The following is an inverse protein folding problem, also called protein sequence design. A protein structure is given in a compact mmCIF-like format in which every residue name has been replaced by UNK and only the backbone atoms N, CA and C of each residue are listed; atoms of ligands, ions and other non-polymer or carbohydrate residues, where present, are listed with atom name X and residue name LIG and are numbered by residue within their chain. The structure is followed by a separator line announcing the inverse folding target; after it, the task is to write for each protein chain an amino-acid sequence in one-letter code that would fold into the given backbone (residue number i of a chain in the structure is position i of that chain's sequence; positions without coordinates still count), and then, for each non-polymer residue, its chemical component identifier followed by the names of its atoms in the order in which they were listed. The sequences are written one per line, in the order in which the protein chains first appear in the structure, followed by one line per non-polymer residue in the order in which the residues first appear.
data_IF_978508240491
#
_entry.id   IF_978508240491
#
_cell.length_a   1.000
_cell.length_b   1.000
_cell.length_c   1.000
_cell.angle_alpha   90.00
_cell.angle_beta   90.00
_cell.angle_gamma   90.00
#
_symmetry.space_group_name_H-M   'P 1'
#
loop_
_entity.id
_entity.type
_entity.pdbx_description
1 polymer ?
#
# COMPACT_ATOMS: atom_id res chain seq x y z
N UNK A 1 10.79 -32.86 -27.68
CA UNK A 1 11.64 -32.70 -26.71
C UNK A 1 12.82 -31.69 -26.43
N UNK A 2 12.02 -30.95 -25.74
CA UNK A 2 13.12 -30.10 -24.94
C UNK A 2 13.49 -28.99 -26.12
N UNK A 3 12.82 -27.43 -26.11
CA UNK A 3 13.38 -26.32 -26.20
C UNK A 3 12.49 -25.32 -25.63
N UNK A 4 11.90 -25.19 -24.79
CA UNK A 4 11.14 -24.14 -24.31
C UNK A 4 11.79 -23.93 -22.78
N UNK A 5 12.72 -24.02 -22.02
CA UNK A 5 12.74 -23.81 -20.65
C UNK A 5 13.76 -22.99 -20.31
N UNK A 6 14.51 -22.07 -21.58
CA UNK A 6 15.74 -20.93 -21.55
C UNK A 6 15.32 -19.90 -21.04
N UNK A 7 13.98 -19.40 -21.42
CA UNK A 7 13.81 -17.76 -21.96
C UNK A 7 13.55 -17.44 -20.15
N UNK A 8 12.59 -18.09 -19.25
CA UNK A 8 12.74 -17.71 -18.11
C UNK A 8 14.17 -17.12 -16.52
N UNK A 9 15.13 -18.29 -17.20
CA UNK A 9 16.08 -18.20 -16.08
C UNK A 9 17.02 -16.95 -16.80
N UNK A 10 17.01 -16.78 -18.16
CA UNK A 10 17.73 -15.53 -18.85
C UNK A 10 17.89 -14.26 -18.00
N UNK A 11 16.26 -13.63 -18.33
CA UNK A 11 15.43 -12.82 -17.74
C UNK A 11 15.69 -12.42 -16.22
N UNK A 12 15.54 -13.52 -15.44
CA UNK A 12 15.84 -13.51 -13.74
C UNK A 12 17.04 -13.25 -13.92
N UNK A 13 18.01 -13.68 -14.35
CA UNK A 13 19.67 -13.43 -14.61
C UNK A 13 19.64 -11.77 -14.93
N UNK A 14 19.10 -11.14 -15.91
CA UNK A 14 18.94 -9.67 -16.18
C UNK A 14 18.68 -8.91 -15.04
N UNK A 15 17.38 -9.38 -14.36
CA UNK A 15 16.76 -8.38 -13.52
C UNK A 15 17.84 -8.26 -12.42
N UNK A 16 18.54 -9.58 -11.34
CA UNK A 16 19.65 -9.75 -10.62
C UNK A 16 20.56 -9.06 -11.10
N UNK A 17 20.81 -8.81 -12.28
CA UNK A 17 22.33 -8.45 -12.71
C UNK A 17 21.77 -6.49 -12.89
N UNK A 18 20.80 -5.86 -13.03
CA UNK A 18 20.58 -4.44 -12.91
C UNK A 18 20.17 -3.94 -11.62
N UNK A 19 19.95 -5.23 -10.61
CA UNK A 19 19.76 -4.79 -9.30
C UNK A 19 21.72 -4.45 -8.51
N UNK A 20 21.61 -5.44 -8.86
CA UNK A 20 23.85 -5.56 -8.57
C UNK A 20 24.81 -4.26 -9.21
N UNK A 21 24.01 -3.46 -10.44
CA UNK A 21 24.23 -2.64 -11.42
C UNK A 21 23.92 -1.45 -10.27
N UNK A 22 22.63 -1.49 -10.19
CA UNK A 22 22.04 0.14 -9.49
C UNK A 22 22.78 0.29 -7.52
N UNK A 23 22.95 -1.29 -7.20
CA UNK A 23 23.56 -1.32 -5.89
C UNK A 23 25.09 -0.32 -5.98
N UNK A 24 25.74 -1.05 -6.63
CA UNK A 24 26.86 -0.51 -7.53
C UNK A 24 26.90 1.04 -7.53
N UNK A 25 26.08 1.88 -8.08
CA UNK A 25 26.22 3.07 -9.00
C UNK A 25 26.12 3.61 -7.39
N UNK A 26 24.84 3.24 -6.24
CA UNK A 26 24.38 4.03 -5.32
C UNK A 26 25.75 4.19 -4.56
N UNK A 27 26.73 3.26 -4.04
CA UNK A 27 27.79 3.28 -3.83
C UNK A 27 28.70 4.33 -4.48
N UNK A 28 29.06 4.47 -5.87
CA UNK A 28 29.86 5.56 -6.37
C UNK A 28 29.30 6.36 -6.26
N UNK A 29 27.82 6.55 -6.06
CA UNK A 29 27.60 8.54 -6.11
C UNK A 29 27.98 8.84 -4.86
N UNK A 30 28.10 7.67 -3.70
CA UNK A 30 27.52 7.81 -1.95
C UNK A 30 29.28 8.77 -2.05
N UNK A 31 30.24 7.50 -2.24
CA UNK A 31 31.66 7.83 -2.43
C UNK A 31 32.43 9.26 -3.27
N UNK A 32 31.25 9.51 -4.11
CA UNK A 32 31.72 11.02 -4.82
C UNK A 32 31.42 12.41 -3.79
N UNK A 33 30.78 12.11 -2.83
CA UNK A 33 31.16 13.27 -1.75
C UNK A 33 31.96 13.06 -0.70
N UNK A 34 32.93 12.34 -0.59
CA UNK A 34 33.87 12.17 0.11
C UNK A 34 35.34 12.22 -0.59
N UNK A 35 36.05 13.02 0.30
CA UNK A 35 37.84 12.83 -0.79
C UNK A 35 38.19 11.50 -1.02
N UNK A 36 37.65 11.50 -2.14
CA UNK A 36 38.11 10.10 -2.79
C UNK A 36 40.02 9.52 -2.89
N UNK A 37 40.08 8.90 -1.74
CA UNK A 37 41.54 8.37 -1.93
C UNK A 37 41.90 7.77 -3.22
N UNK A 38 43.28 7.30 -3.25
CA UNK A 38 43.47 7.11 -4.98
C UNK A 38 43.19 5.68 -5.34
N UNK A 39 42.67 5.01 -4.92
CA UNK A 39 42.13 3.60 -5.28
C UNK A 39 40.88 3.23 -5.16
N UNK A 40 40.14 3.82 -5.68
CA UNK A 40 38.87 3.97 -6.06
C UNK A 40 37.88 3.14 -6.42
N UNK A 41 37.49 1.83 -5.68
CA UNK A 41 37.27 0.56 -5.89
C UNK A 41 36.09 0.86 -6.37
N UNK A 42 35.20 2.03 -6.65
CA UNK A 42 34.35 2.10 -7.22
C UNK A 42 34.30 3.02 -8.73
N UNK A 43 35.57 3.29 -9.09
CA UNK A 43 35.61 3.51 -10.31
C UNK A 43 35.89 2.09 -10.83
N UNK A 44 37.01 1.34 -10.44
CA UNK A 44 37.26 -0.32 -11.00
C UNK A 44 36.14 -0.77 -11.09
N UNK A 45 34.95 -0.67 -10.09
CA UNK A 45 33.67 -1.65 -10.68
C UNK A 45 33.00 -0.64 -11.96
N UNK A 46 32.89 0.35 -11.72
CA UNK A 46 32.22 1.20 -13.38
C UNK A 46 33.02 0.00 -14.25
N UNK A 47 34.60 0.61 -14.48
CA UNK A 47 34.69 -0.27 -15.30
C UNK A 47 34.77 -1.21 -15.93
N UNK A 48 34.62 -2.23 -14.87
CA UNK A 48 34.15 -3.40 -14.68
C UNK A 48 32.75 -3.89 -15.13
N UNK A 49 31.75 -2.79 -14.83
CA UNK A 49 30.28 -2.59 -15.24
C UNK A 49 30.41 -2.21 -17.20
N UNK A 50 31.25 -1.79 -17.79
CA UNK A 50 31.18 -0.92 -18.86
C UNK A 50 31.78 -2.23 -19.92
N UNK A 51 32.49 -3.11 -19.43
CA UNK A 51 33.15 -4.11 -20.03
C UNK A 51 32.34 -5.68 -20.22
N UNK A 52 31.25 -5.65 -19.07
CA UNK A 52 30.31 -6.47 -18.81
C UNK A 52 29.01 -5.71 -19.80
N UNK A 53 28.59 -4.70 -20.13
CA UNK A 53 27.67 -4.18 -21.08
C UNK A 53 28.55 -4.68 -22.48
N UNK A 54 30.07 -4.35 -22.26
CA UNK A 54 29.76 -4.56 -23.64
C UNK A 54 29.96 -6.46 -24.44
N UNK A 55 30.46 -7.00 -22.83
CA UNK A 55 30.79 -8.40 -23.42
C UNK A 55 29.00 -9.35 -23.46
N UNK A 56 28.66 -8.91 -22.30
CA UNK A 56 27.49 -9.67 -21.90
C UNK A 56 26.02 -9.87 -22.16
N UNK A 57 26.06 -8.45 -23.38
CA UNK A 57 24.63 -8.28 -24.08
C UNK A 57 24.42 -8.96 -25.32
N UNK A 58 25.21 -9.76 -25.54
CA UNK A 58 24.92 -10.54 -27.32
C UNK A 58 22.82 -11.22 -26.85
N UNK A 59 22.28 -11.29 -25.40
CA UNK A 59 21.38 -12.30 -25.52
C UNK A 59 20.24 -11.36 -24.52
N UNK A 60 20.50 -10.63 -24.03
CA UNK A 60 19.45 -9.62 -24.00
C UNK A 60 19.55 -7.99 -23.93
N UNK A 61 19.38 -7.13 -24.90
CA UNK A 61 19.92 -5.94 -25.10
C UNK A 61 19.15 -5.21 -23.62
N UNK A 62 20.33 -4.56 -22.84
CA UNK A 62 19.68 -3.13 -22.35
C UNK A 62 19.43 -2.41 -23.79
N UNK A 63 18.39 -1.19 -22.86
CA UNK A 63 18.16 -0.10 -23.93
C UNK A 63 19.13 0.48 -24.62
N UNK A 64 19.22 0.68 -25.38
CA UNK A 64 20.61 1.71 -25.89
C UNK A 64 20.96 2.60 -25.78
N UNK A 65 19.79 3.66 -25.05
CA UNK A 65 19.92 4.95 -24.00
C UNK A 65 20.67 4.45 -22.87
N UNK A 66 20.72 3.76 -22.41
CA UNK A 66 21.47 2.76 -20.87
C UNK A 66 22.88 2.70 -20.97
N UNK A 67 23.11 1.91 -22.24
CA UNK A 67 24.96 1.82 -22.80
C UNK A 67 25.39 3.28 -22.59
N UNK A 68 24.26 3.97 -23.62
CA UNK A 68 25.21 5.53 -24.16
C UNK A 68 25.45 6.29 -22.74
N UNK A 69 24.51 5.89 -22.24
CA UNK A 69 24.51 6.55 -21.05
C UNK A 69 25.63 6.01 -19.70
N UNK A 70 25.40 4.87 -19.38
CA UNK A 70 26.96 4.36 -19.12
C UNK A 70 28.33 5.10 -19.53
N UNK A 71 28.34 4.71 -21.00
CA UNK A 71 29.34 4.91 -21.56
C UNK A 71 29.97 7.12 -21.05
N UNK A 72 29.19 7.95 -21.07
CA UNK A 72 28.69 8.83 -21.06
C UNK A 72 29.48 9.14 -19.43
N UNK A 73 29.08 8.70 -18.65
CA UNK A 73 29.61 8.70 -16.89
C UNK A 73 30.71 8.03 -17.23
N UNK A 74 31.53 7.00 -17.63
CA UNK A 74 32.41 6.63 -17.67
C UNK A 74 33.58 7.60 -18.09
N UNK A 75 33.17 7.84 -19.13
CA UNK A 75 34.29 8.85 -19.70
C UNK A 75 33.68 10.06 -18.93
N UNK A 76 33.11 10.78 -18.44
CA UNK A 76 33.18 11.72 -17.03
C UNK A 76 33.58 11.86 -16.10
N UNK A 77 33.51 10.41 -15.53
CA UNK A 77 34.69 9.76 -14.73
C UNK A 77 36.41 10.03 -14.87
N UNK A 78 36.52 9.46 -15.76
CA UNK A 78 37.46 9.08 -16.19
C UNK A 78 38.44 10.54 -16.45
N UNK A 79 37.02 11.27 -17.15
CA UNK A 79 37.74 12.66 -17.20
C UNK A 79 38.18 13.62 -15.84
N UNK A 80 37.28 13.63 -15.10
CA UNK A 80 37.64 14.30 -13.81
C UNK A 80 38.51 13.77 -12.79
N UNK A 81 38.87 12.52 -13.17
CA UNK A 81 39.93 11.43 -12.31
C UNK A 81 41.10 12.37 -13.06
N UNK A 82 41.27 12.08 -14.39
CA UNK A 82 42.47 12.94 -14.86
C UNK A 82 42.80 14.81 -14.53
N UNK A 83 41.48 15.34 -14.54
CA UNK A 83 41.25 17.07 -13.69
C UNK A 83 42.24 17.16 -12.28
N UNK A 84 41.78 15.96 -11.31
CA UNK A 84 42.74 16.12 -10.29
C UNK A 84 44.01 15.38 -10.29
N UNK A 85 44.75 15.39 -11.05
CA UNK A 85 46.00 14.69 -11.38
C UNK A 85 47.18 16.19 -11.94
N UNK A 86 45.93 17.08 -12.51
CA UNK A 86 46.50 18.11 -13.02
C UNK A 86 46.55 19.41 -12.22
N UNK A 87 47.65 20.50 -12.14
CA UNK A 87 47.60 21.45 -11.51
C UNK A 87 46.79 22.46 -10.38
N UNK A 88 46.99 22.64 -9.16
CA UNK A 88 45.97 23.41 -8.62
C UNK A 88 45.72 24.28 -9.01
N UNK A 89 44.74 25.26 -9.28
CA UNK A 89 44.40 26.60 -9.37
C UNK A 89 42.77 26.75 -9.70
N UNK A 90 41.78 28.10 -9.58
CA UNK A 90 40.34 28.51 -8.80
C UNK A 90 39.74 27.86 -10.17
N UNK A 91 40.14 27.71 -11.52
CA UNK A 91 39.42 27.22 -12.88
C UNK A 91 39.34 25.64 -12.50
N UNK A 92 40.75 24.95 -12.12
CA UNK A 92 40.62 23.27 -12.25
C UNK A 92 39.61 23.34 -11.11
N UNK A 93 39.18 23.93 -9.77
CA UNK A 93 38.23 23.80 -9.02
C UNK A 93 37.02 23.88 -9.15
N UNK A 94 36.71 25.00 -10.29
CA UNK A 94 35.72 24.88 -10.68
C UNK A 94 35.16 24.46 -11.87
N UNK A 95 35.88 23.82 -12.95
CA UNK A 95 35.90 22.68 -13.79
C UNK A 95 35.48 21.35 -13.01
N UNK A 96 36.46 20.80 -11.95
CA UNK A 96 35.80 19.46 -10.31
C UNK A 96 34.75 19.86 -10.31
N UNK A 97 34.04 20.77 -9.84
CA UNK A 97 32.37 21.24 -9.52
C UNK A 97 31.66 21.29 -10.71
N UNK A 98 31.82 21.36 -11.39
CA UNK A 98 30.79 21.82 -12.56
C UNK A 98 31.13 19.55 -12.71
N UNK A 99 31.89 19.30 -13.34
CA UNK A 99 31.94 17.68 -14.19
C UNK A 99 31.84 17.21 -12.75
N UNK A 100 31.86 17.26 -11.61
CA UNK A 100 31.37 16.64 -10.52
C UNK A 100 29.98 16.34 -10.30
N UNK A 101 29.35 17.68 -10.64
CA UNK A 101 27.32 18.03 -10.84
C UNK A 101 27.29 17.15 -11.53
N UNK A 102 27.80 17.28 -13.25
CA UNK A 102 27.46 16.14 -14.28
C UNK A 102 27.67 14.46 -14.09
N UNK A 103 28.31 14.46 -13.47
CA UNK A 103 28.81 13.09 -12.92
C UNK A 103 27.46 12.74 -12.50
N UNK A 104 27.24 13.64 -11.17
CA UNK A 104 25.87 13.26 -10.02
C UNK A 104 25.14 13.28 -10.88
N UNK A 105 24.51 14.41 -11.80
CA UNK A 105 23.34 14.43 -12.85
C UNK A 105 22.79 13.29 -13.79
N UNK A 106 24.18 12.57 -14.15
CA UNK A 106 23.85 11.28 -15.25
C UNK A 106 24.20 10.44 -14.62
N UNK A 107 24.59 9.95 -13.17
CA UNK A 107 24.63 8.77 -12.18
C UNK A 107 22.85 8.78 -12.05
N UNK A 108 22.43 9.83 -11.57
CA UNK A 108 20.88 10.18 -11.03
C UNK A 108 19.49 9.73 -12.39
N UNK A 109 20.31 9.96 -13.90
CA UNK A 109 19.69 9.77 -14.85
C UNK A 109 19.82 7.96 -15.12
N UNK A 110 20.68 7.46 -14.94
CA UNK A 110 20.63 6.06 -15.06
C UNK A 110 20.44 5.37 -13.65
N UNK A 111 20.81 5.74 -12.63
CA UNK A 111 19.47 5.13 -11.55
C UNK A 111 17.90 5.47 -11.33
N UNK A 112 17.64 6.05 -12.15
CA UNK A 112 16.14 6.49 -12.72
C UNK A 112 15.92 5.49 -14.04
N UNK A 113 16.70 5.56 -14.99
CA UNK A 113 16.47 4.25 -16.03
C UNK A 113 16.15 2.86 -16.14
N UNK A 114 17.53 2.58 -14.86
CA UNK A 114 17.84 1.66 -14.48
C UNK A 114 16.30 0.71 -13.75
N UNK A 115 16.05 1.96 -12.51
CA UNK A 115 15.20 1.56 -12.00
C UNK A 115 13.73 1.78 -12.41
N UNK A 116 13.56 2.20 -13.52
CA UNK A 116 12.33 1.76 -14.31
C UNK A 116 11.94 0.73 -15.17
N UNK A 117 13.32 0.20 -15.92
CA UNK A 117 12.88 -0.99 -16.12
C UNK A 117 13.34 -2.29 -15.55
N UNK A 118 13.60 -1.99 -13.39
CA UNK A 118 13.63 -3.04 -12.71
C UNK A 118 11.85 -2.89 -12.30
N UNK A 119 11.62 -1.97 -12.34
CA UNK A 119 9.60 -1.67 -12.02
C UNK A 119 8.87 -2.21 -13.38
N UNK A 120 9.34 -2.13 -14.46
CA UNK A 120 8.84 -2.93 -15.83
C UNK A 120 9.15 -4.50 -15.93
N UNK A 121 9.93 -4.75 -15.41
CA UNK A 121 10.55 -6.31 -15.27
C UNK A 121 9.16 -6.70 -14.16
N UNK A 122 9.06 -6.20 -13.06
CA UNK A 122 8.67 -6.33 -12.01
C UNK A 122 7.08 -7.08 -12.37
N UNK A 123 6.17 -5.79 -12.95
CA UNK A 123 5.12 -5.85 -13.41
C UNK A 123 4.98 -6.87 -14.67
N UNK A 124 5.80 -7.27 -15.47
CA UNK A 124 5.92 -7.64 -16.40
C UNK A 124 5.76 -9.64 -16.10
N UNK A 125 7.06 -9.86 -14.92
CA UNK A 125 6.71 -10.88 -14.55
C UNK A 125 5.60 -11.45 -14.23
N UNK A 126 5.13 -10.69 -12.65
CA UNK A 126 3.96 -10.99 -12.31
C UNK A 126 2.69 -11.10 -12.95
N UNK A 127 2.53 -9.91 -14.24
CA UNK A 127 1.43 -10.35 -15.46
C UNK A 127 1.52 -11.70 -16.04
N UNK A 128 3.22 -11.60 -16.42
CA UNK A 128 3.30 -13.78 -17.05
C UNK A 128 2.90 -14.82 -16.39
N UNK A 129 3.28 -14.68 -14.68
CA UNK A 129 2.97 -15.47 -13.98
C UNK A 129 1.13 -15.97 -13.85
N UNK A 130 0.53 -14.67 -13.65
CA UNK A 130 -1.12 -14.62 -13.89
C UNK A 130 -1.66 -15.33 -15.00
N UNK A 131 -0.83 -14.98 -15.99
CA UNK A 131 -1.41 -15.13 -17.20
C UNK A 131 -1.50 -16.79 -17.80
N UNK A 132 -0.10 -17.13 -17.14
CA UNK A 132 0.45 -18.65 -17.56
C UNK A 132 -0.76 -19.63 -16.12
N UNK A 133 -1.12 -19.23 -15.10
CA UNK A 133 -2.11 -19.67 -14.01
C UNK A 133 -3.55 -19.54 -14.65
N UNK A 134 -3.42 -18.99 -15.57
CA UNK A 134 -5.11 -19.46 -16.08
C UNK A 134 -5.31 -20.30 -17.33
N UNK A 135 -3.80 -21.01 -17.03
CA UNK A 135 -4.15 -22.34 -18.34
C UNK A 135 -3.55 -23.36 -17.47
N UNK A 136 -3.01 -23.41 -16.70
CA UNK A 136 -1.86 -24.54 -16.00
C UNK A 136 -2.66 -24.41 -14.68
N UNK A 137 -3.28 -25.75 -14.28
CA UNK A 137 -3.72 -26.17 -12.71
C UNK A 137 -2.33 -26.14 -11.45
N UNK A 138 -1.14 -25.87 -12.36
CA UNK A 138 -0.30 -26.21 -11.28
C UNK A 138 0.46 -24.56 -11.22
N UNK A 139 0.18 -24.19 -9.89
CA UNK A 139 0.38 -22.74 -9.71
C UNK A 139 1.24 -22.77 -8.03
N UNK A 140 2.59 -22.01 -8.24
CA UNK A 140 3.10 -21.98 -7.24
C UNK A 140 3.16 -20.77 -6.52
N UNK A 141 2.53 -20.79 -5.02
CA UNK A 141 1.94 -19.93 -4.17
C UNK A 141 3.14 -19.22 -3.98
N UNK A 142 4.33 -19.55 -3.40
CA UNK A 142 5.34 -19.05 -2.69
C UNK A 142 5.69 -17.79 -4.24
N UNK A 143 5.85 -18.22 -5.35
CA UNK A 143 6.12 -17.10 -6.51
C UNK A 143 5.60 -15.97 -6.34
N UNK A 144 4.57 -16.78 -6.82
CA UNK A 144 2.92 -15.55 -6.85
C UNK A 144 2.75 -14.08 -5.55
N UNK A 145 3.33 -14.98 -4.73
CA UNK A 145 3.56 -13.95 -3.48
C UNK A 145 4.50 -13.09 -3.38
N UNK A 146 6.01 -13.75 -3.69
CA UNK A 146 7.10 -13.35 -4.09
C UNK A 146 7.21 -11.99 -4.87
N UNK A 147 6.15 -12.09 -6.18
CA UNK A 147 6.01 -11.42 -7.11
C UNK A 147 5.14 -10.09 -6.90
N UNK A 148 3.96 -10.35 -5.73
CA UNK A 148 3.24 -9.25 -5.32
C UNK A 148 3.97 -8.75 -4.08
N UNK A 149 4.93 -9.13 -3.84
CA UNK A 149 5.57 -8.31 -2.90
C UNK A 149 6.48 -7.20 -3.44
N UNK A 150 7.12 -7.52 -4.44
CA UNK A 150 7.98 -6.45 -4.87
C UNK A 150 7.47 -5.52 -5.74
N UNK A 151 5.91 -6.12 -6.13
CA UNK A 151 5.48 -5.01 -7.15
C UNK A 151 4.90 -3.58 -5.70
N UNK A 152 4.57 -4.19 -4.70
CA UNK A 152 4.14 -3.75 -3.12
C UNK A 152 5.31 -2.49 -2.92
N UNK A 153 6.81 -3.42 -2.92
CA UNK A 153 7.77 -2.40 -2.82
C UNK A 153 8.23 -0.99 -3.41
N UNK A 154 7.81 -1.36 -5.44
CA UNK A 154 7.50 -1.27 -6.05
C UNK A 154 6.69 0.71 -6.04
N UNK A 155 5.24 0.24 -5.57
CA UNK A 155 4.44 1.25 -5.43
C UNK A 155 5.16 2.24 -4.23
N UNK A 156 5.08 1.63 -3.02
CA UNK A 156 5.74 2.15 -1.96
C UNK A 156 6.89 3.39 -1.78
N UNK A 157 7.42 3.46 -3.11
CA UNK A 157 8.44 4.95 -3.58
C UNK A 157 7.84 5.64 -3.68
N UNK A 158 6.58 5.63 -3.87
CA UNK A 158 6.05 6.73 -4.58
C UNK A 158 5.34 7.00 -6.09
N UNK A 159 4.69 8.15 -6.35
CA UNK A 159 4.03 8.53 -7.72
C UNK A 159 5.01 8.09 -8.59
N UNK A 160 4.93 7.41 -9.93
CA UNK A 160 6.00 7.53 -11.48
C UNK A 160 4.75 7.43 -12.20
N UNK A 161 4.66 8.50 -13.34
CA UNK A 161 4.05 8.76 -14.61
C UNK A 161 4.19 7.25 -15.59
N UNK A 162 5.66 6.96 -15.60
CA UNK A 162 5.91 5.70 -16.43
C UNK A 162 5.65 4.26 -15.65
N UNK A 163 5.63 4.00 -14.33
CA UNK A 163 5.33 3.16 -14.01
C UNK A 163 3.45 2.87 -13.66
N UNK A 164 2.51 4.47 -13.76
CA UNK A 164 1.54 4.09 -14.12
C UNK A 164 1.24 3.46 -15.33
N UNK A 165 1.97 4.31 -16.33
CA UNK A 165 1.13 3.49 -17.97
C UNK A 165 1.71 1.96 -18.24
N UNK A 166 2.81 1.38 -17.18
CA UNK A 166 3.20 0.44 -17.74
C UNK A 166 2.03 -0.63 -16.75
N UNK A 167 1.59 -0.44 -15.57
CA UNK A 167 0.65 -0.99 -14.40
C UNK A 167 -0.82 -1.14 -15.48
N UNK A 168 -1.11 0.09 -16.04
CA UNK A 168 -2.87 0.34 -16.63
C UNK A 168 -2.37 -0.73 -17.86
N UNK A 169 -1.56 -0.95 -19.11
CA UNK A 169 -1.35 -1.62 -19.94
C UNK A 169 -1.04 -2.67 -20.11
N UNK A 170 -0.47 -3.59 -18.75
CA UNK A 170 -0.61 -4.95 -18.38
C UNK A 170 -1.87 -5.73 -17.74
N UNK A 171 -2.68 -4.78 -17.62
CA UNK A 171 -3.91 -4.68 -16.64
C UNK A 171 -3.45 -5.60 -15.74
N UNK A 172 -2.46 -5.43 -14.33
CA UNK A 172 -2.05 -5.86 -13.28
C UNK A 172 -3.53 -5.64 -12.42
N UNK A 173 -4.49 -5.21 -12.51
CA UNK A 173 -5.72 -4.47 -11.26
C UNK A 173 -6.96 -6.03 -11.94
N UNK A 174 -7.08 -5.68 -12.80
CA UNK A 174 -8.08 -6.94 -13.05
C UNK A 174 -7.40 -8.39 -13.06
N UNK A 175 -6.48 -8.51 -12.78
CA UNK A 175 -5.54 -10.06 -13.22
C UNK A 175 -5.75 -10.36 -11.27
N UNK A 176 -5.37 -9.07 -10.51
CA UNK A 176 -4.97 -9.20 -8.77
C UNK A 176 -6.54 -9.32 -8.38
N UNK A 177 -7.75 -8.62 -9.02
CA UNK A 177 -8.92 -8.63 -8.78
C UNK A 177 -9.77 -10.58 -9.03
N UNK A 178 -9.06 -10.91 -10.05
CA UNK A 178 -9.20 -12.24 -10.60
C UNK A 178 -8.96 -13.15 -9.15
N UNK A 179 -7.68 -13.00 -8.88
CA UNK A 179 -6.97 -13.77 -7.51
C UNK A 179 -7.87 -13.39 -6.42
N UNK A 180 -8.33 -12.60 -6.26
CA UNK A 180 -8.79 -12.20 -4.47
C UNK A 180 -10.18 -12.50 -4.76
N UNK A 181 -11.05 -12.61 -5.90
CA UNK A 181 -12.36 -12.82 -5.98
C UNK A 181 -12.39 -14.34 -6.34
N UNK A 182 -11.52 -15.23 -6.67
CA UNK A 182 -11.49 -17.23 -7.35
C UNK A 182 -11.08 -17.66 -5.73
N UNK A 183 -12.14 -18.67 -5.58
CA UNK A 183 -11.79 -19.30 -3.85
C UNK A 183 -10.57 -20.40 -4.35
N UNK A 184 -10.25 -20.79 -5.41
CA UNK A 184 -9.42 -21.85 -5.42
C UNK A 184 -7.80 -21.31 -5.09
N UNK A 185 -7.67 -20.04 -4.86
CA UNK A 185 -6.59 -19.21 -4.26
C UNK A 185 -6.60 -19.33 -2.93
N UNK A 186 -5.40 -19.75 -2.11
CA UNK A 186 -5.13 -19.86 -0.63
C UNK A 186 -5.37 -18.71 -0.49
N UNK A 187 -5.87 -18.61 0.94
CA UNK A 187 -6.16 -17.34 1.77
C UNK A 187 -5.38 -16.63 2.23
N UNK A 188 -4.07 -16.72 2.26
CA UNK A 188 -2.60 -16.02 2.46
C UNK A 188 -2.21 -15.50 0.85
N UNK A 189 -2.80 -15.86 -0.58
CA UNK A 189 -2.20 -15.48 -1.65
C UNK A 189 -3.54 -14.20 -2.24
N UNK A 190 -4.69 -14.56 -1.79
CA UNK A 190 -5.89 -13.68 -1.83
C UNK A 190 -5.65 -12.04 -0.78
N UNK A 191 -5.01 -12.32 0.25
CA UNK A 191 -5.04 -10.97 0.87
C UNK A 191 -3.66 -10.58 0.59
N UNK A 192 -2.54 -10.79 0.24
CA UNK A 192 -1.66 -10.81 -0.38
C UNK A 192 -2.29 -9.56 -1.72
N UNK A 193 -2.80 -9.90 -2.60
CA UNK A 193 -3.71 -9.68 -3.96
C UNK A 193 -4.39 -8.47 -3.40
N UNK A 194 -5.57 -8.24 -2.37
CA UNK A 194 -6.14 -7.57 -1.37
C UNK A 194 -5.35 -6.10 -1.29
N UNK A 195 -4.14 -6.38 -0.26
CA UNK A 195 -3.03 -5.37 0.02
C UNK A 195 -2.44 -4.67 -1.13
N UNK A 196 -1.92 -5.36 -2.57
CA UNK A 196 -1.66 -5.20 -3.70
C UNK A 196 -2.76 -4.21 -4.23
N UNK A 197 -3.54 -4.02 -4.42
CA UNK A 197 -4.71 -3.74 -4.67
C UNK A 197 -5.56 -2.14 -3.96
N UNK A 198 -4.76 -3.03 -2.57
CA UNK A 198 -5.00 -1.14 -1.81
C UNK A 198 -3.61 -0.16 -2.49
N UNK A 199 -2.69 -1.05 -2.27
CA UNK A 199 -1.45 -0.06 -2.51
C UNK A 199 -1.58 0.32 -4.02
N UNK A 200 -2.25 -0.15 -4.90
CA UNK A 200 -2.40 0.74 -6.34
C UNK A 200 -3.17 1.82 -6.70
N UNK A 201 -4.27 1.37 -5.51
CA UNK A 201 -5.28 2.38 -5.04
C UNK A 201 -4.50 3.83 -4.78
N UNK A 202 -4.02 3.32 -3.61
CA UNK A 202 -3.02 4.93 -3.06
C UNK A 202 -2.02 5.26 -4.01
N UNK A 203 -1.13 4.30 -4.90
CA UNK A 203 -0.35 4.86 -5.68
C UNK A 203 -1.28 5.72 -6.77
N UNK A 204 -2.51 5.53 -7.60
CA UNK A 204 -3.13 6.53 -7.96
C UNK A 204 -4.64 6.31 -7.96
N UNK A 205 -5.33 7.26 -6.78
CA UNK A 205 -6.97 7.25 -6.64
C UNK A 205 -7.61 7.19 -8.01
N UNK A 206 -7.01 8.14 -8.31
CA UNK A 206 -8.13 8.38 -9.97
C UNK A 206 -8.31 7.78 -11.05
N UNK A 207 -7.43 6.61 -11.12
CA UNK A 207 -7.23 6.17 -12.33
C UNK A 207 -7.80 4.44 -11.43
N UNK A 208 -7.69 4.25 -10.68
CA UNK A 208 -8.29 2.79 -10.05
C UNK A 208 -9.84 3.01 -9.33
N UNK A 209 -10.04 3.79 -8.80
CA UNK A 209 -11.38 3.85 -8.17
C UNK A 209 -12.50 3.42 -9.26
N UNK A 210 -12.57 3.55 -10.34
CA UNK A 210 -13.33 3.27 -11.42
C UNK A 210 -13.72 1.17 -11.26
N UNK A 211 -11.72 1.33 -11.47
CA UNK A 211 -11.91 -0.50 -11.02
C UNK A 211 -12.09 -0.91 -10.04
N UNK A 212 -12.29 -0.83 -8.59
CA UNK A 212 -12.80 -0.79 -7.24
C UNK A 212 -13.73 -0.89 -7.37
N UNK A 213 -14.62 0.11 -7.91
CA UNK A 213 -16.07 -0.03 -7.60
C UNK A 213 -17.31 -0.78 -8.73
N UNK A 214 -16.71 -0.59 -9.54
CA UNK A 214 -17.54 -1.55 -11.02
C UNK A 214 -16.93 -2.84 -10.73
N UNK A 215 -15.97 -3.13 -9.57
CA UNK A 215 -15.78 -5.06 -9.38
C UNK A 215 -16.28 -5.72 -8.48
N UNK A 216 -15.76 -6.85 -8.69
CA UNK A 216 -16.02 -8.16 -7.50
C UNK A 216 -15.51 -8.05 -6.26
N UNK A 217 -14.10 -6.89 -6.19
CA UNK A 217 -13.72 -6.71 -5.23
C UNK A 217 -14.19 -6.33 -3.54
N UNK A 218 -15.18 -5.42 -4.07
CA UNK A 218 -15.28 -5.57 -2.11
C UNK A 218 -16.34 -6.47 -1.91
N UNK A 219 -17.53 -6.71 -2.60
CA UNK A 219 -18.12 -7.89 -2.28
C UNK A 219 -16.84 -9.12 -2.05
N UNK A 220 -15.80 -9.07 -2.18
CA UNK A 220 -14.90 -10.67 -1.90
C UNK A 220 -14.23 -10.20 -0.65
N UNK A 221 -13.93 -8.73 -0.02
CA UNK A 221 -13.68 -7.76 0.91
C UNK A 221 -14.54 -8.39 1.78
N UNK A 222 -15.48 -8.16 2.21
CA UNK A 222 -16.49 -7.66 2.83
C UNK A 222 -17.23 -9.53 2.74
N UNK A 223 -17.03 -10.31 2.74
CA UNK A 223 -17.54 -11.47 2.57
C UNK A 223 -16.70 -12.48 3.42
N UNK A 224 -15.35 -12.43 3.43
CA UNK A 224 -14.89 -12.68 4.59
C UNK A 224 -14.32 -12.45 6.03
N UNK A 225 -14.07 -13.83 6.83
CA UNK A 225 -13.12 -12.69 8.14
C UNK A 225 -12.22 -13.12 7.90
N UNK A 226 -11.46 -11.67 7.80
CA UNK A 226 -9.77 -11.61 7.65
C UNK A 226 -9.70 -10.18 8.47
N UNK A 227 -8.61 -10.30 9.12
CA UNK A 227 -8.27 -9.02 10.48
C UNK A 227 -7.43 -8.48 8.61
N UNK A 228 -7.05 -8.51 7.80
CA UNK A 228 -6.12 -8.50 6.46
C UNK A 228 -7.36 -7.35 5.46
N UNK A 229 -8.34 -8.54 5.39
CA UNK A 229 -9.24 -7.48 4.94
C UNK A 229 -10.02 -6.04 5.19
N UNK A 230 -10.50 -6.25 6.88
CA UNK A 230 -10.64 -5.37 7.56
C UNK A 230 -9.74 -3.85 7.49
N UNK A 231 -8.13 -4.54 7.21
CA UNK A 231 -7.47 -3.34 7.15
C UNK A 231 -7.60 -2.28 5.90
N UNK A 232 -7.90 -3.73 5.15
CA UNK A 232 -7.69 -2.99 3.65
C UNK A 232 -9.38 -1.92 3.55
N UNK A 233 -10.15 -2.85 3.81
CA UNK A 233 -11.58 -2.24 3.63
C UNK A 233 -11.50 -0.51 4.58
N UNK A 234 -11.12 -0.55 5.80
CA UNK A 234 -10.28 0.82 6.09
C UNK A 234 -9.81 1.83 4.96
N UNK A 235 -8.58 0.84 4.92
CA UNK A 235 -7.35 2.05 4.12
C UNK A 235 -8.27 2.83 2.87
N UNK A 236 -8.98 1.66 2.56
CA UNK A 236 -10.03 1.97 1.18
C UNK A 236 -11.44 2.90 1.19
N UNK A 237 -11.58 2.64 2.53
CA UNK A 237 -13.27 3.89 2.67
C UNK A 237 -12.26 5.42 2.96
N UNK A 238 -11.18 5.60 3.34
CA UNK A 238 -10.13 6.56 3.74
C UNK A 238 -10.19 7.60 2.46
N UNK A 239 -9.31 6.37 1.39
CA UNK A 239 -9.22 6.99 0.16
C UNK A 239 -10.01 7.25 -0.88
N UNK A 240 -10.87 5.86 -0.93
CA UNK A 240 -12.02 6.59 -1.96
C UNK A 240 -12.73 7.18 -1.17
N UNK A 241 -13.43 7.20 -0.20
CA UNK A 241 -14.37 7.79 0.67
C UNK A 241 -16.41 7.42 0.38
N UNK A 242 -16.91 8.59 0.34
CA UNK A 242 -18.51 8.02 0.13
C UNK A 242 -18.29 6.98 -1.42
N UNK A 243 -18.44 7.29 -2.35
CA UNK A 243 -18.81 5.88 -3.63
C UNK A 243 -18.16 4.63 -3.02
N UNK A 244 -16.89 4.52 -2.40
CA UNK A 244 -16.76 3.17 -1.75
C UNK A 244 -17.58 2.41 -0.81
N UNK A 245 -18.31 3.46 -0.08
CA UNK A 245 -19.38 3.26 1.36
C UNK A 245 -20.27 2.66 0.40
N UNK A 246 -21.09 3.92 -0.21
CA UNK A 246 -21.90 3.20 -1.04
C UNK A 246 -22.28 2.21 -2.24
N UNK A 247 -20.98 1.82 -2.39
CA UNK A 247 -20.46 0.64 -2.81
C UNK A 247 -20.93 -0.70 -1.78
N UNK A 248 -20.37 -0.82 -0.79
CA UNK A 248 -20.28 -1.26 0.25
C UNK A 248 -22.07 -1.60 1.24
N UNK A 249 -22.46 -0.65 0.69
CA UNK A 249 -23.76 -0.29 1.54
C UNK A 249 -24.72 -1.36 0.21
N UNK A 250 -24.22 -1.55 -1.18
CA UNK A 250 -25.34 -2.17 -2.51
C UNK A 250 -24.62 -3.68 -2.39
N UNK A 251 -23.46 -4.16 -1.50
CA UNK A 251 -23.51 -5.56 -1.46
C UNK A 251 -23.70 -5.91 -0.18
N UNK A 252 -24.39 -4.83 1.17
CA UNK A 252 -24.82 -5.45 2.06
C UNK A 252 -23.69 -5.88 3.07
N UNK A 253 -22.38 -5.47 2.64
CA UNK A 253 -20.93 -5.68 3.53
C UNK A 253 -21.19 -4.47 5.04
N UNK A 254 -21.88 -3.28 5.09
CA UNK A 254 -22.04 -2.75 6.17
C UNK A 254 -22.43 -3.62 7.29
N UNK A 255 -23.22 -4.59 7.31
CA UNK A 255 -24.08 -5.15 8.22
C UNK A 255 -22.56 -6.84 8.80
N UNK A 256 -21.49 -7.18 7.87
CA UNK A 256 -20.95 -7.61 8.28
C UNK A 256 -19.90 -7.39 8.81
N UNK A 257 -19.56 -6.13 8.88
CA UNK A 257 -18.63 -5.37 9.53
C UNK A 257 -19.50 -5.07 11.16
N UNK A 258 -20.82 -4.68 11.33
CA UNK A 258 -21.17 -4.49 12.21
C UNK A 258 -21.26 -5.56 13.08
N UNK A 259 -21.24 -6.74 12.13
CA UNK A 259 -21.18 -8.31 12.92
C UNK A 259 -20.00 -8.45 13.80
N UNK A 260 -18.72 -7.92 13.29
CA UNK A 260 -17.44 -8.19 13.81
C UNK A 260 -17.10 -7.52 15.29
N UNK A 261 -18.23 -6.73 15.11
CA UNK A 261 -18.03 -6.09 16.41
C UNK A 261 -18.40 -6.77 17.49
N UNK A 262 -18.96 -7.95 17.42
CA UNK A 262 -19.60 -9.46 18.49
C UNK A 262 -17.88 -10.48 18.29
N UNK A 263 -16.94 -10.11 17.20
CA UNK A 263 -16.25 -11.32 17.08
C UNK A 263 -15.72 -11.56 18.92
N UNK A 264 -15.22 -12.83 18.87
CA UNK A 264 -14.34 -13.04 20.31
C UNK A 264 -12.42 -12.63 19.80
N UNK A 265 -12.42 -12.20 18.96
CA UNK A 265 -10.92 -11.62 18.76
C UNK A 265 -10.81 -9.94 18.70
N UNK A 266 -9.48 -9.59 19.66
CA UNK A 266 -9.82 -8.39 19.77
C UNK A 266 -9.67 -7.45 18.88
N UNK A 267 -8.38 -8.03 18.18
CA UNK A 267 -8.50 -7.52 16.68
C UNK A 267 -9.42 -7.25 15.43
N UNK A 268 -10.07 -7.98 15.66
CA UNK A 268 -10.77 -7.95 14.37
C UNK A 268 -11.83 -7.05 15.13
N UNK A 269 -12.35 -7.39 16.87
CA UNK A 269 -13.15 -5.87 17.07
C UNK A 269 -12.78 -4.58 16.66
N UNK A 270 -11.14 -4.36 17.06
CA UNK A 270 -10.31 -3.15 16.85
C UNK A 270 -10.51 -2.53 15.23
N UNK A 271 -10.51 -3.06 14.42
CA UNK A 271 -10.80 -2.99 12.82
C UNK A 271 -11.98 -2.82 12.96
N UNK A 272 -13.01 -3.70 13.24
CA UNK A 272 -14.25 -3.21 12.92
C UNK A 272 -15.22 -2.14 13.22
N UNK A 273 -14.76 -1.59 14.27
CA UNK A 273 -14.21 -0.21 14.62
C UNK A 273 -13.78 0.75 14.25
N UNK A 274 -12.40 0.71 14.09
CA UNK A 274 -12.22 1.88 12.68
C UNK A 274 -13.11 1.72 11.46
N UNK A 275 -13.29 1.31 10.60
CA UNK A 275 -14.04 0.50 9.51
C UNK A 275 -15.54 1.51 10.25
N UNK A 276 -16.27 1.11 11.07
CA UNK A 276 -17.82 1.80 11.66
C UNK A 276 -17.19 3.20 11.91
N UNK A 277 -16.20 3.70 12.31
CA UNK A 277 -16.27 5.16 12.75
C UNK A 277 -16.00 5.74 10.96
N UNK A 278 -14.82 5.34 10.30
CA UNK A 278 -14.70 5.91 8.40
C UNK A 278 -15.93 5.71 7.63
N UNK A 279 -16.66 4.95 8.11
CA UNK A 279 -18.28 4.92 7.51
C UNK A 279 -19.43 5.65 8.25
N UNK A 280 -19.19 5.81 9.48
CA UNK A 280 -19.67 7.02 9.89
C UNK A 280 -19.72 8.68 9.18
N UNK A 281 -17.88 8.93 9.68
CA UNK A 281 -17.70 10.02 8.36
C UNK A 281 -17.64 9.93 7.29
N UNK A 282 -17.68 9.36 5.95
CA UNK A 282 -17.61 9.48 4.30
C UNK A 282 -19.24 9.14 4.26
N UNK A 283 -19.68 8.11 5.28
CA UNK A 283 -21.08 7.70 4.71
C UNK A 283 -22.22 8.37 4.60
N UNK A 284 -23.02 8.02 3.42
CA UNK A 284 -24.20 8.78 2.90
C UNK A 284 -24.97 8.20 4.00
N UNK A 285 -26.57 9.10 4.07
CA UNK A 285 -27.67 8.25 5.01
C UNK A 285 -28.18 7.02 4.61
N UNK A 286 -28.24 6.13 3.71
CA UNK A 286 -28.48 4.94 3.71
C UNK A 286 -27.50 3.74 4.13
N UNK A 287 -25.64 4.33 4.16
CA UNK A 287 -24.85 3.81 4.91
C UNK A 287 -24.71 3.81 6.64
N UNK A 288 -25.41 4.93 6.52
CA UNK A 288 -25.66 5.43 8.14
C UNK A 288 -26.77 4.67 8.88
N UNK A 289 -28.05 4.49 8.41
CA UNK A 289 -28.97 3.73 8.34
C UNK A 289 -29.06 1.96 8.57
N UNK A 290 -28.14 1.68 7.88
CA UNK A 290 -27.83 0.20 7.55
C UNK A 290 -27.19 -0.01 8.88
N UNK A 291 -26.54 0.69 9.06
CA UNK A 291 -25.45 0.51 10.44
C UNK A 291 -26.03 0.55 11.80
N UNK A 292 -27.13 1.99 11.71
CA UNK A 292 -28.26 1.65 12.84
C UNK A 292 -29.31 0.34 13.21
N UNK A 293 -29.22 0.30 12.11
CA UNK A 293 -30.69 -0.78 11.94
C UNK A 293 -29.97 -1.93 11.97
N UNK A 294 -28.65 -2.11 11.63
CA UNK A 294 -27.70 -3.12 12.03
C UNK A 294 -27.30 -3.49 13.48
N UNK A 295 -28.09 -2.97 14.26
CA UNK A 295 -28.03 -3.06 15.65
C UNK A 295 -26.48 -2.54 16.19
N UNK A 296 -25.77 -1.50 15.34
CA UNK A 296 -24.53 -1.18 16.14
C UNK A 296 -24.27 -0.66 17.34
N UNK A 297 -25.47 0.45 17.56
CA UNK A 297 -25.98 1.21 18.81
C UNK A 297 -25.86 0.16 19.92
N UNK A 298 -26.77 -1.02 20.02
CA UNK A 298 -26.72 -2.26 20.98
C UNK A 298 -24.98 -2.75 20.91
N UNK A 299 -24.60 -2.78 19.90
CA UNK A 299 -22.94 -3.67 19.83
C UNK A 299 -21.80 -2.42 20.53
N UNK A 300 -22.04 -1.56 20.51
CA UNK A 300 -21.23 -0.40 20.72
C UNK A 300 -21.37 -0.39 22.76
N UNK A 301 -22.94 0.03 22.97
CA UNK A 301 -22.68 -0.47 24.66
C UNK A 301 -22.36 -1.18 24.98
N UNK A 302 -22.45 -2.71 24.07
CA UNK A 302 -21.92 -3.76 25.28
C UNK A 302 -20.56 -3.76 25.18
N UNK A 303 -19.99 -3.52 23.93
CA UNK A 303 -18.70 -3.19 24.07
C UNK A 303 -18.10 -2.43 25.43
N UNK A 304 -18.50 -1.14 25.29
CA UNK A 304 -18.17 -0.45 26.79
C UNK A 304 -18.82 -1.24 27.54
N UNK A 305 -19.24 -1.56 28.40
CA UNK A 305 -19.87 -2.92 29.46
C UNK A 305 -19.27 -3.50 29.60
N UNK A 306 -18.06 -4.12 28.49
CA UNK A 306 -17.24 -5.75 28.46
C UNK A 306 -15.99 -5.40 29.08
N UNK A 307 -16.05 -4.29 29.60
CA UNK A 307 -14.43 -3.49 30.15
C UNK A 307 -14.86 -4.53 32.38
N UNK A 308 -15.47 -4.89 32.50
CA UNK A 308 -15.77 -5.64 33.50
C UNK A 308 -14.93 -7.35 33.61
N UNK A 309 -15.51 -7.86 33.56
CA UNK A 309 -14.98 -9.54 34.00
C UNK A 309 -13.76 -10.65 33.52
N UNK A 310 -13.11 -10.13 32.40
CA UNK A 310 -12.44 -11.00 31.32
C UNK A 310 -10.91 -10.64 31.44
N UNK A 311 -10.39 -9.59 31.61
CA UNK A 311 -9.22 -9.07 30.71
C UNK A 311 -8.55 -8.87 32.13
N UNK A 312 -8.33 -8.75 33.38
CA UNK A 312 -7.85 -8.36 34.73
C UNK A 312 -7.72 -10.05 35.47
N UNK A 313 -7.44 -10.49 34.52
CA UNK A 313 -7.06 -12.05 35.57
C UNK A 313 -5.67 -12.22 35.45
N UNK A 314 -4.87 -11.73 35.00
CA UNK A 314 -3.00 -12.26 34.79
C UNK A 314 -2.71 -11.01 34.44
N UNK A 315 -1.82 -10.73 35.35
CA UNK A 315 -0.92 -9.17 35.46
C UNK A 315 -1.36 -7.82 36.28
N UNK A 316 -1.56 -8.05 37.17
CA UNK A 316 -1.29 -6.68 38.28
C UNK A 316 0.55 -6.22 37.93
N UNK A 317 0.49 -5.26 37.54
CA UNK A 317 1.56 -4.16 36.70
C UNK A 317 1.66 -4.41 35.04
N UNK A 318 0.28 -3.50 35.36
CA UNK A 318 1.09 -2.09 33.97
C UNK A 318 -0.12 -1.53 33.69
N UNK A 319 0.38 0.23 34.12
CA UNK A 319 -0.40 1.52 33.87
C UNK A 319 -2.19 1.36 33.68
N UNK A 320 -3.05 2.00 33.73
CA UNK A 320 -4.39 2.33 33.15
C UNK A 320 -3.65 2.71 31.88
N UNK A 321 -4.19 1.71 30.83
CA UNK A 321 -4.05 1.75 29.32
C UNK A 321 -5.87 1.70 29.69
N UNK A 322 -6.04 3.13 28.93
CA UNK A 322 -7.74 3.30 28.21
C UNK A 322 -8.19 2.08 27.66
N UNK A 323 -9.52 1.38 28.00
CA UNK A 323 -10.08 0.70 27.16
C UNK A 323 -10.39 1.12 25.91
N UNK A 324 -10.08 0.77 24.66
CA UNK A 324 -9.94 1.00 23.72
C UNK A 324 -11.45 1.19 22.95
N UNK A 325 -12.30 0.41 23.47
CA UNK A 325 -13.78 0.48 23.62
C UNK A 325 -14.60 1.98 24.35
N UNK A 326 -13.52 3.00 25.01
CA UNK A 326 -14.40 3.59 26.19
C UNK A 326 -14.79 4.62 24.94
N UNK A 327 -16.04 5.20 25.67
CA UNK A 327 -16.71 5.91 24.76
C UNK A 327 -16.97 5.76 23.36
N UNK A 328 -16.91 4.74 23.16
CA UNK A 328 -17.33 4.57 21.79
C UNK A 328 -18.60 4.75 20.60
N UNK A 329 -19.74 4.67 21.32
CA UNK A 329 -20.86 5.42 21.19
C UNK A 329 -20.64 6.83 21.15
N UNK A 330 -20.18 7.51 21.71
CA UNK A 330 -20.20 9.27 21.44
C UNK A 330 -18.89 9.53 20.24
N UNK A 331 -17.86 8.75 20.52
CA UNK A 331 -16.88 8.53 19.31
C UNK A 331 -17.61 8.41 17.95
N UNK A 332 -18.69 7.91 18.06
CA UNK A 332 -19.03 6.86 16.44
C UNK A 332 -20.30 7.98 16.33
N UNK A 333 -21.01 8.73 17.35
CA UNK A 333 -21.94 9.99 16.95
C UNK A 333 -21.16 10.99 16.70
N UNK A 334 -20.00 11.26 16.99
CA UNK A 334 -19.13 12.37 16.75
C UNK A 334 -18.49 12.34 15.03
N UNK A 335 -18.26 11.32 14.86
CA UNK A 335 -17.87 10.89 13.49
C UNK A 335 -19.12 11.34 12.43
N UNK A 336 -20.47 10.68 12.98
CA UNK A 336 -21.77 11.43 12.19
C UNK A 336 -21.64 12.96 12.07
N UNK A 337 -21.56 13.81 12.83
CA UNK A 337 -22.13 14.98 13.02
C UNK A 337 -21.36 15.79 12.28
N UNK A 338 -19.44 15.27 12.23
CA UNK A 338 -18.31 15.91 11.64
C UNK A 338 -17.86 15.37 10.38
N UNK A 339 -18.50 14.36 9.92
CA UNK A 339 -18.49 13.67 9.18
C UNK A 339 -18.89 14.23 7.77
N UNK A 340 -18.05 13.95 6.06
CA UNK A 340 -18.19 14.84 4.92
C UNK A 340 -19.56 13.86 4.29
N UNK A 341 -20.36 13.17 4.67
CA UNK A 341 -21.36 12.25 4.20
C UNK A 341 -22.70 12.73 4.06
N UNK A 342 -23.21 13.45 5.09
CA UNK A 342 -24.86 13.73 5.51
C UNK A 342 -24.50 15.32 5.26
N UNK A 343 -25.83 15.47 5.36
CA UNK A 343 -26.39 17.01 5.52
C UNK A 343 -26.51 17.27 6.90
N UNK A 344 -26.34 18.67 6.49
CA UNK A 344 -26.79 18.91 8.33
C UNK A 344 -28.38 18.17 8.91
N UNK A 345 -29.42 18.32 7.75
CA UNK A 345 -30.46 18.01 8.73
C UNK A 345 -30.57 16.87 8.96
N UNK A 346 -29.90 15.79 7.77
CA UNK A 346 -29.63 14.23 8.67
C UNK A 346 -28.35 13.74 9.72
N UNK A 347 -27.82 14.56 10.05
CA UNK A 347 -26.69 14.79 10.80
C UNK A 347 -27.62 14.99 12.18
N UNK A 348 -28.51 15.61 12.42
CA UNK A 348 -29.79 15.74 13.44
C UNK A 348 -30.46 14.79 13.76
N UNK A 349 -30.98 14.18 12.62
CA UNK A 349 -32.30 13.28 12.63
C UNK A 349 -31.36 12.39 13.19
N UNK A 350 -29.83 11.47 12.72
CA UNK A 350 -29.03 10.48 13.63
C UNK A 350 -29.37 11.07 14.79
N UNK A 351 -28.46 11.98 14.98
CA UNK A 351 -28.68 12.40 16.33
C UNK A 351 -29.65 11.77 17.49
N UNK A 352 -30.34 12.27 17.03
CA UNK A 352 -31.70 11.86 17.71
C UNK A 352 -32.24 10.62 17.38
N UNK A 353 -31.92 9.48 16.81
CA UNK A 353 -31.87 8.22 16.48
C UNK A 353 -30.96 7.05 17.51
N UNK A 354 -29.69 7.71 17.54
CA UNK A 354 -28.34 7.23 18.34
C UNK A 354 -29.09 7.37 20.01
N UNK A 355 -29.65 8.71 20.17
CA UNK A 355 -30.09 9.29 21.30
C UNK A 355 -30.97 8.27 21.84
N UNK A 356 -32.15 7.85 21.48
CA UNK A 356 -33.29 6.72 21.46
C UNK A 356 -32.79 5.53 21.33
N UNK A 357 -31.68 5.49 20.69
CA UNK A 357 -31.26 3.46 20.71
C UNK A 357 -30.54 3.39 22.16
N UNK A 358 -29.83 4.09 22.25
CA UNK A 358 -29.29 4.52 23.50
C UNK A 358 -29.81 4.04 25.08
N UNK A 359 -31.10 4.49 24.69
CA UNK A 359 -31.86 4.27 25.92
C UNK A 359 -32.76 3.32 25.82
N UNK A 360 -32.72 3.00 24.76
CA UNK A 360 -33.43 1.20 24.58
C UNK A 360 -32.64 0.20 25.08
N UNK A 361 -30.95 0.10 24.69
CA UNK A 361 -30.06 -0.74 25.05
C UNK A 361 -29.70 -0.43 26.03
N UNK A 362 -29.86 0.24 26.91
CA UNK A 362 -29.20 0.49 28.51
C UNK A 362 -29.71 0.03 29.44
N UNK A 363 -29.02 -0.77 30.48
CA UNK A 363 -29.48 -2.08 31.11
C UNK A 363 -29.95 -1.09 32.42
N UNK A 364 -29.59 0.22 32.46
CA UNK A 364 -30.25 0.70 33.64
C UNK A 364 -30.27 2.49 33.22
N UNK A 365 -30.92 3.56 34.04
CA UNK A 365 -31.05 4.79 34.10
C UNK A 365 -29.51 5.58 33.87
N UNK A 366 -29.12 5.37 35.20
CA UNK A 366 -27.61 5.31 35.40
C UNK A 366 -26.61 5.58 34.02
N UNK A 367 -26.67 4.00 33.34
CA UNK A 367 -25.64 4.27 32.40
C UNK A 367 -26.43 4.90 31.01
N UNK A 368 -27.69 4.88 31.16
CA UNK A 368 -28.22 5.47 30.11
C UNK A 368 -27.71 7.27 29.43
N UNK A 369 -28.19 7.59 30.66
CA UNK A 369 -27.55 9.16 31.25
C UNK A 369 -26.59 9.34 31.45
N UNK A 370 -25.36 8.84 31.42
CA UNK A 370 -24.03 8.79 31.33
C UNK A 370 -23.47 8.89 29.60
N UNK A 371 -24.00 7.66 28.84
CA UNK A 371 -23.99 7.40 27.71
C UNK A 371 -24.03 8.89 26.82
N UNK A 372 -26.05 9.09 27.14
CA UNK A 372 -26.42 10.20 26.60
C UNK A 372 -25.46 11.60 26.62
N UNK A 373 -25.03 11.83 28.13
CA UNK A 373 -24.05 13.00 28.42
C UNK A 373 -22.84 13.21 27.53
N UNK A 374 -22.34 12.07 27.15
CA UNK A 374 -20.88 11.94 26.33
C UNK A 374 -21.44 11.92 24.93
N UNK A 375 -22.32 11.68 24.57
CA UNK A 375 -22.77 11.67 22.98
C UNK A 375 -22.95 13.43 22.53
N UNK A 376 -23.62 13.86 23.60
CA UNK A 376 -24.05 15.39 23.89
C UNK A 376 -22.96 16.81 23.98
N UNK A 377 -22.18 15.75 24.91
CA UNK A 377 -20.91 16.79 25.26
C UNK A 377 -20.04 16.74 23.93
N UNK A 378 -19.69 15.06 23.84
CA UNK A 378 -18.49 15.21 22.84
C UNK A 378 -19.09 15.11 21.40
N UNK A 379 -20.34 15.52 21.34
CA UNK A 379 -20.42 16.13 19.83
C UNK A 379 -20.62 17.72 19.69
N UNK A 380 -20.39 18.95 21.02
CA UNK A 380 -20.40 19.83 20.87
C UNK A 380 -19.65 20.55 20.54
N UNK A 381 -19.60 21.54 19.54
CA UNK A 381 -18.37 21.88 18.59
C UNK A 381 -17.25 22.73 19.61
#
# INVERSE_FOLDING_TARGET
MIEERGGGVEKMEAHQQLIKILEALNRVSHDLHEPLDSDSSAIKALLELRTASGSSLSSNPLPFSLSQHLSQLADSVQDLHNAKTSRHGLISFLTRRVKSHEVSRLAAEIESEIQALIDREAVSNLTKTLAEMRFSPSFDEDKLFNEMSVLQKTLSRGFDINLQDILLRSGIFANLEWVLCNPVFPKRVREKAAITMKDLVLFNKDVFVGSVLLGGSIKALVSTDSLCYLQVLSSLIKAIKSPFVDEMESCGGISNIVSYLSSNELEIKLMAMECVMEIGYFGRKEAVEAMINGDLIKRLVDLQRSEGDHIYGRCREMKKKNNPFERCVARFAVQVEVGEGLRQREKRDFKVQILNKVRETCVSDAESATTVAEVLWGSSP
#
